data_IF_602356164984
#
_entry.id   IF_602356164984
#
_cell.length_a   1.000
_cell.length_b   1.000
_cell.length_c   1.000
_cell.angle_alpha   90.00
_cell.angle_beta   90.00
_cell.angle_gamma   90.00
#
_symmetry.space_group_name_H-M   'P 1'
#
loop_
_entity.id
_entity.type
_entity.pdbx_description
1 polymer ?
#
# COMPACT_ATOMS: atom_id res chain seq x y z
N UNK A 1 13.84 -15.78 -25.67
CA UNK A 1 13.55 -16.08 -24.92
C UNK A 1 15.07 -16.25 -24.13
N UNK A 2 15.96 -15.40 -24.18
CA UNK A 2 17.50 -16.01 -23.98
C UNK A 2 17.76 -15.39 -22.38
N UNK A 3 18.06 -16.42 -21.55
CA UNK A 3 18.38 -16.23 -20.72
C UNK A 3 20.21 -15.51 -20.78
N UNK A 4 20.44 -14.14 -20.24
CA UNK A 4 21.47 -13.12 -20.26
C UNK A 4 22.37 -13.48 -18.65
N UNK A 5 23.58 -13.58 -18.91
CA UNK A 5 24.27 -13.38 -17.83
C UNK A 5 24.93 -11.75 -17.45
N UNK A 6 24.79 -11.26 -16.48
CA UNK A 6 25.20 -9.25 -16.24
C UNK A 6 26.03 -10.17 -15.21
N UNK A 7 28.25 -9.92 -15.93
CA UNK A 7 28.91 -9.82 -14.51
C UNK A 7 28.73 -8.45 -13.24
N UNK A 8 28.91 -8.74 -12.37
CA UNK A 8 28.57 -7.89 -11.20
C UNK A 8 29.27 -7.73 -9.63
N UNK A 9 30.30 -6.94 -9.67
CA UNK A 9 31.09 -6.55 -8.28
C UNK A 9 30.26 -6.62 -7.12
N UNK A 10 29.20 -6.34 -7.26
CA UNK A 10 28.34 -6.08 -5.95
C UNK A 10 26.33 -6.07 -6.79
N UNK A 11 25.65 -6.65 -5.88
CA UNK A 11 24.61 -6.65 -6.40
C UNK A 11 23.34 -6.49 -4.99
N UNK A 12 22.53 -4.90 -4.92
CA UNK A 12 21.15 -5.36 -3.97
C UNK A 12 20.00 -5.19 -4.84
N UNK A 13 19.43 -6.46 -4.72
CA UNK A 13 17.93 -7.13 -4.80
C UNK A 13 16.99 -6.57 -4.09
N UNK A 14 15.98 -6.65 -4.44
CA UNK A 14 14.50 -6.11 -3.17
C UNK A 14 13.69 -7.60 -3.61
N UNK A 15 13.53 -8.24 -2.19
CA UNK A 15 13.09 -9.46 -2.39
C UNK A 15 11.22 -9.50 -2.82
N UNK A 16 10.68 -10.15 -3.07
CA UNK A 16 9.41 -9.64 -3.38
C UNK A 16 8.98 -10.01 -1.64
N UNK A 17 7.61 -9.59 -1.67
CA UNK A 17 6.44 -9.33 -0.44
C UNK A 17 5.98 -10.56 -0.53
N UNK A 18 6.03 -10.88 0.98
CA UNK A 18 5.23 -11.70 1.41
C UNK A 18 5.09 -11.57 3.06
N UNK A 19 3.65 -12.10 3.69
CA UNK A 19 3.23 -12.30 4.42
C UNK A 19 3.65 -12.72 5.30
N UNK A 20 4.52 -12.62 7.28
CA UNK A 20 5.49 -13.34 7.83
C UNK A 20 4.98 -14.90 8.23
N UNK A 21 4.41 -15.67 7.37
CA UNK A 21 3.94 -16.91 7.72
C UNK A 21 3.41 -17.38 9.24
N UNK A 22 2.21 -16.25 9.69
CA UNK A 22 1.39 -16.38 10.96
C UNK A 22 0.52 -17.63 10.49
N UNK A 23 0.58 -19.00 11.46
CA UNK A 23 -0.38 -19.42 11.84
C UNK A 23 -1.39 -19.55 12.58
N UNK A 24 -2.71 -19.75 12.28
CA UNK A 24 -4.26 -18.95 12.93
C UNK A 24 -4.76 -20.43 13.87
N UNK A 25 -5.37 -20.49 14.44
CA UNK A 25 -5.83 -21.67 15.15
C UNK A 25 -7.56 -20.94 15.66
N UNK A 26 -8.62 -21.61 15.71
CA UNK A 26 -9.45 -21.54 16.24
C UNK A 26 -9.93 -21.53 18.00
N UNK A 27 -11.05 -21.44 18.10
CA UNK A 27 -11.08 -21.77 19.82
C UNK A 27 -10.87 -23.28 20.54
N UNK A 28 -11.31 -23.98 18.57
CA UNK A 28 -11.44 -25.69 19.17
C UNK A 28 -9.89 -26.08 19.00
N UNK A 29 -9.04 -25.13 18.58
CA UNK A 29 -7.53 -25.51 18.36
C UNK A 29 -7.65 -25.91 16.68
N UNK A 30 -8.95 -26.10 15.92
CA UNK A 30 -8.42 -26.38 14.04
C UNK A 30 -7.78 -24.87 13.59
N UNK A 31 -6.63 -25.16 13.06
CA UNK A 31 -6.26 -24.67 11.74
C UNK A 31 -7.32 -24.04 10.64
N UNK A 32 -6.98 -22.52 11.12
CA UNK A 32 -8.23 -21.28 9.96
C UNK A 32 -7.10 -21.13 9.37
N UNK A 33 -5.89 -21.00 9.39
CA UNK A 33 -4.57 -20.36 8.35
C UNK A 33 -5.28 -19.64 6.99
N UNK A 34 -5.85 -20.84 6.23
CA UNK A 34 -6.08 -20.78 4.83
C UNK A 34 -7.17 -20.09 4.90
N UNK A 35 -7.90 -19.94 6.07
CA UNK A 35 -9.16 -18.88 6.02
C UNK A 35 -8.95 -17.43 6.15
N UNK A 36 -7.97 -17.65 7.01
CA UNK A 36 -7.54 -16.22 7.15
C UNK A 36 -6.55 -15.44 6.23
N UNK A 37 -5.68 -16.00 5.72
CA UNK A 37 -5.01 -15.20 4.81
C UNK A 37 -4.76 -16.33 3.37
N UNK A 38 -4.28 -15.28 2.47
CA UNK A 38 -4.29 -15.45 1.19
C UNK A 38 -3.20 -16.42 0.81
N UNK A 39 -2.84 -16.88 -0.24
CA UNK A 39 -1.75 -18.02 -0.73
C UNK A 39 0.10 -16.91 -0.52
N UNK A 40 -0.32 -16.01 -0.77
CA UNK A 40 1.20 -14.85 -0.16
C UNK A 40 1.01 -14.48 1.34
N UNK A 41 0.60 -15.19 1.88
CA UNK A 41 0.06 -15.40 3.12
C UNK A 41 0.20 -13.71 4.02
N UNK A 42 -0.48 -12.86 3.06
CA UNK A 42 -1.07 -11.54 3.66
C UNK A 42 -2.90 -12.11 3.85
N UNK A 43 -3.10 -11.07 4.92
CA UNK A 43 -4.54 -11.17 5.61
C UNK A 43 -5.45 -10.71 4.85
N UNK A 44 -6.51 -11.87 4.41
CA UNK A 44 -7.82 -11.36 3.76
C UNK A 44 -8.44 -9.98 4.20
N UNK A 45 -9.13 -9.33 3.44
CA UNK A 45 -9.70 -8.28 4.20
C UNK A 45 -10.65 -7.85 3.40
N UNK A 46 -11.63 -6.93 3.13
CA UNK A 46 -13.21 -6.76 2.47
C UNK A 46 -12.83 -6.07 1.15
N UNK A 47 -12.04 -6.94 0.26
CA UNK A 47 -11.66 -6.84 -0.52
C UNK A 47 -12.24 -8.18 -1.67
N UNK A 48 -12.80 -8.03 -2.97
CA UNK A 48 -13.32 -8.70 -4.13
C UNK A 48 -11.94 -9.54 -4.77
N UNK A 49 -11.87 -11.12 -4.01
CA UNK A 49 -10.73 -11.57 -4.34
C UNK A 49 -11.07 -12.80 -5.65
N UNK A 50 -12.41 -12.39 -6.51
CA UNK A 50 -12.61 -13.39 -7.74
C UNK A 50 -11.87 -13.03 -8.13
N UNK A 51 -11.09 -13.86 -8.97
CA UNK A 51 -10.20 -14.33 -10.03
C UNK A 51 -10.66 -13.90 -11.37
N UNK A 52 -10.26 -12.81 -12.32
CA UNK A 52 -10.47 -11.89 -13.21
C UNK A 52 -9.39 -11.70 -14.11
N UNK A 53 -9.60 -11.46 -15.42
CA UNK A 53 -8.35 -11.05 -16.51
C UNK A 53 -8.34 -9.69 -16.08
N UNK A 54 -6.98 -9.05 -16.51
CA UNK A 54 -6.89 -7.46 -16.01
C UNK A 54 -7.77 -6.85 -16.99
N UNK A 55 -8.21 -6.61 -17.65
CA UNK A 55 -9.30 -6.09 -18.58
C UNK A 55 -10.43 -6.31 -17.83
N UNK A 56 -10.64 -6.87 -16.62
CA UNK A 56 -11.93 -6.97 -15.90
C UNK A 56 -11.62 -6.28 -14.30
N UNK A 57 -10.74 -5.96 -14.20
CA UNK A 57 -10.19 -5.80 -12.74
C UNK A 57 -10.83 -4.37 -12.74
N UNK A 58 -11.08 -3.88 -11.13
CA UNK A 58 -11.79 -2.78 -11.05
C UNK A 58 -11.62 -1.84 -9.71
N UNK A 59 -11.26 -0.88 -10.09
CA UNK A 59 -11.20 0.36 -8.54
C UNK A 59 -12.06 -0.20 -7.25
N UNK A 60 -13.26 -1.28 -7.27
CA UNK A 60 -14.21 -1.53 -6.44
C UNK A 60 -13.81 -2.55 -5.80
N UNK A 61 -12.64 -3.51 -6.26
CA UNK A 61 -12.20 -4.96 -5.64
C UNK A 61 -11.38 -4.35 -4.68
N UNK A 62 -11.05 -2.96 -4.74
CA UNK A 62 -9.78 -3.42 -3.35
C UNK A 62 -10.70 -2.74 -2.02
N UNK A 63 -9.91 -3.12 -1.03
CA UNK A 63 -10.86 -2.88 0.20
C UNK A 63 -11.00 -1.63 0.62
N UNK A 64 -12.11 -1.12 1.63
CA UNK A 64 -12.36 0.13 2.24
C UNK A 64 -12.27 0.17 3.36
N UNK A 65 -12.50 -0.81 4.09
CA UNK A 65 -12.49 -0.99 5.52
C UNK A 65 -11.41 -1.52 6.12
N UNK A 66 -10.74 -2.62 5.61
CA UNK A 66 -9.46 -3.27 6.09
C UNK A 66 -10.45 -4.22 7.09
N UNK A 67 -11.48 -4.20 7.24
CA UNK A 67 -11.54 -5.80 8.15
C UNK A 67 -11.97 -6.99 7.44
N UNK A 68 -11.36 -7.76 8.24
CA UNK A 68 -11.55 -9.54 7.45
C UNK A 68 -13.28 -9.95 7.44
N UNK A 69 -13.59 -10.40 6.07
CA UNK A 69 -14.91 -10.92 6.11
C UNK A 69 -15.42 -11.95 7.27
N UNK A 70 -14.48 -12.75 7.81
CA UNK A 70 -14.91 -14.19 8.36
C UNK A 70 -15.01 -13.93 10.12
N UNK A 71 -14.18 -12.42 10.38
CA UNK A 71 -13.63 -12.53 11.76
C UNK A 71 -14.37 -10.71 12.09
N UNK A 72 -14.81 -10.55 12.43
CA UNK A 72 -15.34 -8.74 12.65
C UNK A 72 -14.29 -7.77 13.81
N UNK A 73 -13.41 -8.62 14.65
CA UNK A 73 -12.30 -8.09 15.50
C UNK A 73 -11.15 -8.22 14.54
N UNK A 74 -10.80 -8.52 13.80
CA UNK A 74 -9.29 -8.48 12.69
C UNK A 74 -9.83 -7.99 11.71
N UNK A 75 -8.22 -7.11 11.88
CA UNK A 75 -8.22 -6.17 10.99
C UNK A 75 -6.73 -6.28 10.08
N UNK A 76 -6.53 -5.77 9.00
CA UNK A 76 -4.94 -5.47 8.43
C UNK A 76 -4.66 -3.79 7.54
N UNK A 77 -3.67 -3.11 7.67
CA UNK A 77 -3.45 -1.99 7.24
C UNK A 77 -2.14 -2.14 6.53
N UNK A 78 -2.24 -1.25 5.60
CA UNK A 78 -0.49 -1.10 4.47
C UNK A 78 -0.10 -2.09 4.29
N UNK A 79 0.98 -2.92 4.77
CA UNK A 79 2.36 -3.44 3.72
C UNK A 79 1.27 -5.15 4.45
N UNK A 80 0.55 -5.47 5.29
CA UNK A 80 -0.07 -6.56 6.00
C UNK A 80 -1.66 -7.28 5.07
N UNK A 81 -2.23 -6.65 4.44
CA UNK A 81 -3.26 -7.06 4.21
C UNK A 81 -2.90 -7.71 2.31
N UNK A 82 -3.91 -8.25 2.20
CA UNK A 82 -4.31 -9.08 0.71
C UNK A 82 -4.34 -7.96 -0.37
N UNK A 83 -3.64 -7.98 -1.40
CA UNK A 83 -4.59 -7.11 -2.75
C UNK A 83 -4.83 -8.11 -3.42
N UNK A 84 -6.40 -7.61 -3.62
CA UNK A 84 -6.52 -8.92 -4.58
C UNK A 84 -6.33 -8.87 -5.64
N UNK A 85 -5.72 -7.98 -6.78
CA UNK A 85 -5.02 -8.12 -7.40
C UNK A 85 -3.94 -7.33 -7.54
N UNK A 86 -3.15 -7.58 -9.08
CA UNK A 86 -2.20 -6.11 -9.09
C UNK A 86 -2.56 -4.82 -9.79
N UNK A 87 -1.85 -3.81 -10.24
CA UNK A 87 -2.40 -2.48 -10.37
C UNK A 87 -2.12 -2.62 -11.94
N UNK A 88 -0.83 -3.43 -12.67
CA UNK A 88 -0.24 -2.72 -13.53
C UNK A 88 -0.76 -4.08 -14.46
N UNK A 89 -0.81 -4.09 -15.40
CA UNK A 89 -1.08 -5.19 -16.53
C UNK A 89 -0.09 -6.38 -16.30
N UNK A 90 -0.45 -7.37 -15.78
CA UNK A 90 0.58 -8.39 -15.37
C UNK A 90 1.32 -8.95 -16.87
N UNK A 91 2.68 -8.99 -16.75
CA UNK A 91 3.88 -8.89 -17.87
C UNK A 91 4.60 -10.53 -17.51
N UNK A 92 5.22 -11.52 -18.60
CA UNK A 92 6.15 -12.18 -18.66
C UNK A 92 6.66 -12.42 -19.42
N UNK A 93 8.39 -12.52 -19.27
CA UNK A 93 9.20 -12.82 -20.00
C UNK A 93 9.00 -13.79 -21.44
N UNK A 94 9.68 -13.47 -22.42
CA UNK A 94 9.50 -15.06 -23.54
C UNK A 94 10.10 -16.23 -22.87
N UNK A 95 10.46 -16.67 -21.53
CA UNK A 95 10.80 -17.98 -20.90
C UNK A 95 10.04 -18.24 -19.76
N UNK A 96 8.59 -17.31 -19.73
CA UNK A 96 7.32 -17.84 -19.34
C UNK A 96 7.83 -16.99 -17.88
N UNK A 97 8.68 -16.05 -17.28
CA UNK A 97 9.09 -15.62 -16.18
C UNK A 97 7.95 -14.71 -15.55
N UNK A 98 7.53 -14.18 -14.71
CA UNK A 98 6.13 -13.49 -14.37
C UNK A 98 7.10 -12.21 -14.01
N UNK A 99 7.07 -11.33 -14.12
CA UNK A 99 7.15 -9.97 -14.08
C UNK A 99 6.25 -8.61 -13.71
N UNK A 100 6.20 -8.42 -13.03
CA UNK A 100 5.23 -8.17 -11.91
C UNK A 100 5.19 -7.66 -11.10
N UNK A 101 5.20 -5.62 -10.76
CA UNK A 101 5.49 -5.07 -9.82
C UNK A 101 4.13 -5.53 -8.61
N UNK A 102 4.69 -5.49 -7.76
CA UNK A 102 4.09 -5.89 -5.83
C UNK A 102 3.21 -3.92 -5.79
N UNK A 103 1.77 -4.29 -5.63
CA UNK A 103 1.24 -2.88 -5.17
C UNK A 103 1.85 -2.58 -3.92
N UNK A 104 2.06 -0.89 -3.94
CA UNK A 104 2.59 -0.22 -3.42
C UNK A 104 1.72 0.19 -2.25
N UNK A 105 2.10 0.00 -0.98
CA UNK A 105 1.34 0.89 0.24
C UNK A 105 2.07 1.64 1.09
N UNK A 106 2.67 2.72 0.31
CA UNK A 106 3.90 3.48 0.95
C UNK A 106 2.94 3.85 2.25
N UNK A 107 3.82 5.08 2.33
CA UNK A 107 3.51 5.62 4.30
C UNK A 107 2.18 6.37 4.18
N UNK A 108 2.12 7.65 3.13
CA UNK A 108 0.82 7.80 3.37
C UNK A 108 -0.54 7.36 3.19
N UNK A 109 -0.99 6.20 2.07
CA UNK A 109 -2.00 5.39 2.14
C UNK A 109 -1.88 4.58 3.43
N UNK A 110 -0.71 3.75 3.85
CA UNK A 110 -0.69 3.07 4.98
C UNK A 110 -0.93 3.83 6.10
N UNK A 111 -1.02 5.51 6.69
CA UNK A 111 -0.97 5.98 7.68
C UNK A 111 -2.62 6.59 7.42
N UNK A 112 -3.35 6.53 6.00
CA UNK A 112 -4.86 7.06 6.04
C UNK A 112 -5.22 5.38 6.72
N UNK A 113 -5.07 4.01 6.20
CA UNK A 113 -5.76 2.95 6.76
C UNK A 113 -5.88 3.10 7.98
N UNK A 114 -4.57 2.83 8.05
CA UNK A 114 -4.39 2.75 9.87
C UNK A 114 -5.44 3.79 10.73
N UNK A 115 -5.49 5.14 10.57
CA UNK A 115 -6.44 6.09 11.04
C UNK A 115 -7.56 5.42 10.77
N UNK A 116 -8.26 5.38 9.55
CA UNK A 116 -9.76 5.11 9.47
C UNK A 116 -10.14 3.75 10.15
N UNK A 117 -9.03 2.67 10.27
CA UNK A 117 -9.33 1.48 11.33
C UNK A 117 -9.58 1.76 12.62
N UNK A 118 -8.80 2.94 12.93
CA UNK A 118 -8.16 3.26 14.73
C UNK A 118 -10.04 3.61 15.04
N UNK A 119 -10.71 4.65 14.26
CA UNK A 119 -11.67 5.21 14.34
C UNK A 119 -12.99 4.42 13.93
N UNK A 120 -12.81 3.40 13.06
CA UNK A 120 -13.79 2.23 12.99
C UNK A 120 -13.52 1.28 14.10
N UNK A 121 -13.15 1.60 14.91
CA UNK A 121 -12.96 0.27 15.79
C UNK A 121 -13.24 1.34 17.32
N UNK A 122 -13.12 2.15 17.45
CA UNK A 122 -12.96 3.30 18.19
C UNK A 122 -15.27 3.45 18.37
N UNK A 123 -15.80 3.52 16.91
CA UNK A 123 -17.04 3.63 16.67
C UNK A 123 -17.94 2.34 17.15
N UNK A 124 -16.92 0.83 16.77
CA UNK A 124 -17.45 -0.29 17.31
C UNK A 124 -17.58 -0.75 18.51
N UNK A 125 -16.45 -0.22 19.25
CA UNK A 125 -16.35 -0.43 20.79
C UNK A 125 -17.32 0.38 21.47
N UNK A 126 -17.95 1.56 20.99
CA UNK A 126 -19.03 2.86 21.46
C UNK A 126 -20.79 2.17 20.65
N UNK A 127 -20.52 1.28 20.29
CA UNK A 127 -21.84 0.25 19.73
C UNK A 127 -22.29 0.08 18.08
N UNK A 128 -21.34 0.85 17.50
CA UNK A 128 -21.75 0.66 16.01
C UNK A 128 -21.45 -1.51 15.69
N UNK A 129 -22.20 -1.37 14.82
CA UNK A 129 -22.55 -2.64 14.35
C UNK A 129 -20.76 -3.30 13.39
N UNK A 130 -20.58 -2.33 12.71
CA UNK A 130 -19.50 -2.21 11.58
C UNK A 130 -18.71 -1.42 11.51
N UNK A 131 -17.78 -1.45 10.81
CA UNK A 131 -16.81 -0.06 10.62
C UNK A 131 -17.41 1.23 10.05
N UNK A 132 -17.39 1.95 10.62
CA UNK A 132 -17.90 2.96 10.34
C UNK A 132 -17.25 4.13 9.35
N UNK A 133 -15.53 3.55 9.26
CA UNK A 133 -14.78 5.06 8.15
C UNK A 133 -14.02 3.74 7.18
N UNK A 134 -14.27 4.98 5.79
CA UNK A 134 -13.34 3.89 4.49
C UNK A 134 -12.21 4.57 4.45
N UNK A 135 -11.34 4.11 3.64
CA UNK A 135 -10.04 4.86 2.98
C UNK A 135 -9.92 3.68 1.84
N UNK A 136 -10.34 3.45 0.62
CA UNK A 136 -9.74 2.76 -0.32
C UNK A 136 -8.81 3.54 -0.76
N UNK A 137 -7.89 2.50 -1.55
CA UNK A 137 -6.67 2.85 -2.24
C UNK A 137 -7.00 3.44 -3.81
N UNK A 138 -8.07 3.11 -4.27
CA UNK A 138 -8.65 3.81 -5.60
C UNK A 138 -9.51 4.99 -5.00
N UNK A 139 -9.32 5.59 -3.76
CA UNK A 139 -9.71 6.99 -3.17
C UNK A 139 -8.92 8.14 -2.60
N UNK A 140 -7.44 7.53 -2.63
CA UNK A 140 -6.51 8.09 -2.11
C UNK A 140 -5.04 8.49 -2.80
N UNK A 141 -4.59 9.20 -2.54
CA UNK A 141 -3.24 9.32 -3.47
C UNK A 141 -1.82 9.02 -2.47
N UNK A 142 -1.01 9.03 -3.35
CA UNK A 142 0.29 8.77 -2.56
C UNK A 142 1.26 9.71 -2.86
N UNK A 143 2.26 10.33 -1.84
CA UNK A 143 3.26 10.90 -1.96
C UNK A 143 4.50 10.14 -1.98
N UNK A 144 5.14 10.01 -2.60
CA UNK A 144 6.67 9.41 -3.11
C UNK A 144 8.27 10.13 -3.18
N UNK A 145 9.19 10.79 -2.01
CA UNK A 145 10.19 11.49 -2.57
C UNK A 145 11.42 10.58 -2.11
N UNK A 146 11.72 10.07 -3.51
CA UNK A 146 13.32 9.54 -3.42
C UNK A 146 14.63 10.35 -3.36
N UNK A 147 15.51 10.19 -2.65
CA UNK A 147 16.94 10.84 -2.74
C UNK A 147 17.66 10.49 -3.59
N UNK A 148 18.40 11.61 -4.62
CA UNK A 148 19.13 11.45 -5.43
C UNK A 148 20.48 11.97 -5.16
N UNK A 149 20.94 12.52 -4.12
CA UNK A 149 22.17 12.85 -3.20
C UNK A 149 21.57 13.27 -2.04
N UNK A 150 23.18 13.89 -1.13
CA UNK A 150 22.80 13.73 0.08
C UNK A 150 23.35 15.14 0.55
N UNK A 151 23.42 16.63 -0.17
CA UNK A 151 23.96 17.40 0.37
C UNK A 151 22.92 18.62 0.34
N UNK A 152 23.12 18.84 1.67
CA UNK A 152 22.44 19.94 2.24
C UNK A 152 21.74 21.42 1.59
N UNK A 153 22.89 21.70 0.56
CA UNK A 153 22.58 23.06 -0.81
C UNK A 153 22.47 22.55 -1.74
N UNK A 154 23.09 20.86 -2.36
CA UNK A 154 23.42 20.32 -3.52
C UNK A 154 22.55 19.05 -3.82
N UNK A 155 22.17 18.87 -2.69
CA UNK A 155 21.23 17.57 -2.93
C UNK A 155 19.96 17.87 -3.87
N UNK A 156 19.74 16.68 -4.05
CA UNK A 156 18.53 16.13 -5.52
C UNK A 156 17.32 14.97 -4.75
N UNK A 157 16.24 15.38 -5.41
CA UNK A 157 15.09 14.17 -4.92
C UNK A 157 14.10 14.30 -5.89
N UNK A 158 13.77 12.69 -6.27
CA UNK A 158 12.82 12.83 -7.08
C UNK A 158 11.66 12.64 -6.51
N UNK A 159 10.48 13.37 -6.83
CA UNK A 159 9.46 13.27 -5.70
C UNK A 159 8.26 12.98 -7.08
N UNK A 160 6.97 12.37 -6.50
CA UNK A 160 6.15 12.18 -7.32
C UNK A 160 4.89 12.46 -6.78
N UNK A 161 3.61 12.56 -7.15
CA UNK A 161 2.52 12.21 -6.55
C UNK A 161 1.41 11.52 -7.56
N UNK A 162 0.63 10.18 -7.03
CA UNK A 162 -0.24 10.02 -7.64
C UNK A 162 -1.42 9.94 -7.37
N UNK A 163 -2.64 9.86 -7.85
CA UNK A 163 -4.02 10.00 -7.47
C UNK A 163 -4.73 9.64 -8.37
N UNK A 164 -5.50 8.12 -8.27
CA UNK A 164 -5.43 7.52 -7.04
C UNK A 164 -4.49 6.56 -7.12
N UNK A 165 -3.77 5.97 -5.95
CA UNK A 165 -2.99 5.03 -5.89
C UNK A 165 -3.54 3.73 -6.93
N UNK A 166 -4.86 2.99 -6.90
CA UNK A 166 -5.08 2.15 -7.96
C UNK A 166 -6.45 2.96 -8.45
N UNK A 167 -5.95 2.54 -10.01
CA UNK A 167 -6.53 3.68 -11.16
C UNK A 167 -7.95 2.86 -10.88
N UNK A 168 -8.74 3.92 -11.44
CA UNK A 168 -10.38 4.42 -11.63
C UNK A 168 -10.70 4.72 -13.07
N UNK A 169 -10.87 3.72 -13.71
CA UNK A 169 -11.06 4.54 -15.38
C UNK A 169 -12.48 4.27 -15.40
N UNK A 170 -13.48 4.54 -14.35
CA UNK A 170 -15.05 4.74 -14.14
C UNK A 170 -14.57 6.48 -14.04
N UNK A 171 -13.95 6.62 -12.79
CA UNK A 171 -13.55 8.15 -12.87
C UNK A 171 -12.98 8.83 -13.82
N UNK A 172 -11.51 8.28 -13.80
CA UNK A 172 -10.68 8.59 -14.95
C UNK A 172 -10.41 8.28 -16.09
N UNK A 173 -11.57 7.95 -17.26
CA UNK A 173 -11.39 7.05 -18.38
C UNK A 173 -10.40 7.38 -19.31
N UNK A 174 -9.54 8.00 -18.86
CA UNK A 174 -8.37 8.28 -20.36
C UNK A 174 -6.84 7.44 -19.66
N UNK A 175 -6.88 7.81 -18.18
CA UNK A 175 -5.47 7.14 -17.48
C UNK A 175 -5.81 6.24 -16.37
N UNK A 176 -7.02 6.30 -15.81
CA UNK A 176 -7.80 5.92 -14.59
C UNK A 176 -6.83 6.79 -13.26
N UNK A 177 -6.72 8.05 -13.86
CA UNK A 177 -5.73 8.99 -12.59
C UNK A 177 -6.15 10.69 -13.01
N UNK A 178 -6.10 10.93 -12.20
CA UNK A 178 -6.12 12.66 -12.45
C UNK A 178 -4.91 12.80 -12.85
N UNK A 179 -4.60 13.24 -13.38
CA UNK A 179 -3.32 14.27 -14.05
C UNK A 179 -2.70 15.51 -13.52
N UNK A 180 -3.78 16.50 -12.90
CA UNK A 180 -3.59 17.26 -11.67
C UNK A 180 -3.20 17.28 -10.59
N UNK A 181 -3.27 15.76 -10.37
CA UNK A 181 -2.58 15.42 -8.95
C UNK A 181 -1.72 14.19 -8.75
N UNK A 182 -1.58 13.91 -10.35
CA UNK A 182 -0.22 12.96 -10.51
C UNK A 182 0.82 13.57 -11.76
N UNK A 183 1.91 14.02 -10.55
CA UNK A 183 3.09 14.65 -10.96
C UNK A 183 4.07 14.14 -10.82
N UNK A 184 5.28 14.75 -11.37
CA UNK A 184 6.38 14.40 -10.75
C UNK A 184 7.71 15.59 -10.80
N UNK A 185 8.35 15.72 -9.94
CA UNK A 185 9.50 16.96 -10.32
C UNK A 185 10.76 16.22 -9.22
N UNK A 186 12.07 17.16 -9.98
CA UNK A 186 13.39 15.98 -9.30
C UNK A 186 13.90 17.64 -9.26
N UNK A 187 14.02 18.28 -8.07
CA UNK A 187 15.02 18.92 -7.56
C UNK A 187 15.67 19.20 -6.26
N UNK A 188 15.97 20.23 -5.60
CA UNK A 188 16.64 20.71 -4.13
C UNK A 188 15.29 20.87 -3.59
N UNK A 189 14.01 20.91 -3.49
CA UNK A 189 12.86 21.13 -2.89
C UNK A 189 12.29 20.15 -2.30
N UNK A 190 12.61 18.74 -3.13
CA UNK A 190 12.47 17.65 -3.00
C UNK A 190 13.31 16.97 -2.31
N UNK A 191 14.29 17.04 -1.61
CA UNK A 191 15.59 16.72 -1.06
C UNK A 191 15.23 17.42 0.25
N UNK A 192 15.19 18.95 0.46
CA UNK A 192 14.58 19.07 1.36
C UNK A 192 13.59 18.80 2.41
N UNK A 193 12.23 18.42 1.61
CA UNK A 193 11.12 18.28 1.69
C UNK A 193 11.26 16.66 2.91
N UNK A 194 12.16 15.81 2.01
CA UNK A 194 12.28 14.08 2.40
C UNK A 194 12.84 14.55 3.93
N UNK A 195 13.74 15.45 4.14
CA UNK A 195 14.59 15.61 5.26
C UNK A 195 13.88 16.24 6.49
N UNK A 196 13.09 16.82 6.17
CA UNK A 196 11.92 17.66 7.42
C UNK A 196 11.16 15.91 7.54
N UNK A 197 10.12 15.72 6.36
CA UNK A 197 9.62 14.65 6.57
C UNK A 197 9.95 13.68 7.73
N UNK A 198 11.39 13.17 7.31
CA UNK A 198 12.17 11.78 8.16
C UNK A 198 11.43 12.76 9.66
N UNK A 199 12.39 13.87 9.86
CA UNK A 199 12.55 14.45 11.69
C UNK A 199 11.28 14.70 12.19
N UNK A 200 10.41 15.07 11.25
CA UNK A 200 8.62 15.62 11.57
C UNK A 200 8.11 13.66 11.96
N UNK A 201 8.14 13.50 11.24
CA UNK A 201 7.90 11.37 11.57
C UNK A 201 8.41 11.28 12.86
N UNK A 202 9.51 11.22 12.78
CA UNK A 202 10.45 10.61 14.06
C UNK A 202 9.44 10.97 15.22
N UNK A 203 9.47 12.57 15.21
CA UNK A 203 9.10 13.68 16.44
C UNK A 203 7.86 13.37 16.81
N UNK A 204 6.85 12.83 15.44
CA UNK A 204 5.45 12.47 15.66
C UNK A 204 5.37 10.97 16.32
N UNK A 205 6.03 9.70 15.83
CA UNK A 205 6.45 8.62 16.42
C UNK A 205 6.83 8.27 17.90
N UNK A 206 7.71 9.47 18.42
CA UNK A 206 7.85 10.05 19.64
C UNK A 206 6.84 10.06 20.80
N UNK A 207 6.26 11.28 19.87
CA UNK A 207 4.68 11.48 20.53
C UNK A 207 5.24 12.50 21.48
N UNK A 208 6.06 13.74 20.84
CA UNK A 208 6.67 14.23 21.65
C UNK A 208 5.78 15.70 21.78
N UNK A 209 5.52 16.93 22.72
CA UNK A 209 4.58 17.70 22.90
C UNK A 209 3.96 18.52 21.59
N UNK A 210 3.09 18.62 21.21
CA UNK A 210 2.70 19.57 20.04
C UNK A 210 2.52 17.94 18.95
N UNK A 211 3.18 16.95 19.21
CA UNK A 211 2.96 15.94 17.76
C UNK A 211 1.51 16.11 17.09
N UNK A 212 0.40 16.07 18.48
CA UNK A 212 -1.34 16.31 17.65
C UNK A 212 -1.63 17.00 16.91
N UNK A 213 -1.06 18.25 16.60
CA UNK A 213 -1.40 19.10 15.93
C UNK A 213 -0.68 19.45 14.68
N UNK A 214 0.68 18.58 14.44
CA UNK A 214 1.52 18.24 13.01
C UNK A 214 0.63 17.59 12.52
N UNK A 215 0.48 18.45 11.07
CA UNK A 215 -0.30 17.31 10.07
C UNK A 215 0.34 15.64 9.78
N UNK A 216 -0.41 15.12 9.01
CA UNK A 216 -0.42 13.28 8.96
C UNK A 216 0.59 13.46 7.61
#
# INVERSE_FOLDING_TARGET
GEMHEIDYDFSMLIPPFAGVGLEAFDKDGKDITDKLFAPNKFLKVDADYTPRPFEEWSAADWPKTYQNPSYKNLFAVGIAFAPPHLISKPMSSPNGTPINPTPPRTGMPSAAMGKTVAKSIRDMIDGASEPTHEASMSEMGAACVVSTGSHIFKGSAATMTVYPVVPDYDKYPEYGRDLSLTFGEIGLAGHWMKYILHHAFIYQAKMKPGWTVMPD
#
